data_IF_220268034586
#
_entry.id   IF_220268034586
#
_cell.length_a   1.000
_cell.length_b   1.000
_cell.length_c   1.000
_cell.angle_alpha   90.00
_cell.angle_beta   90.00
_cell.angle_gamma   90.00
#
_symmetry.space_group_name_H-M   'P 1'
#
loop_
_entity.id
_entity.type
_entity.pdbx_description
1 polymer ?
#
# COMPACT_ATOMS: atom_id res chain seq x y z
N UNK A 1 -50.09 41.51 -26.65
CA UNK A 1 -48.31 41.21 -26.54
C UNK A 1 -48.02 39.59 -26.57
N UNK A 2 -47.07 39.55 -27.20
CA UNK A 2 -46.63 37.96 -27.44
C UNK A 2 -45.66 37.57 -26.06
N UNK A 3 -45.40 36.93 -25.00
CA UNK A 3 -45.15 35.64 -25.56
C UNK A 3 -44.96 34.34 -24.18
N UNK A 4 -45.43 33.54 -24.27
CA UNK A 4 -44.34 31.84 -24.32
C UNK A 4 -44.11 31.51 -23.19
N UNK A 5 -44.51 30.44 -23.14
CA UNK A 5 -44.27 29.23 -21.58
C UNK A 5 -42.53 29.11 -21.74
N UNK A 6 -42.26 28.90 -20.02
CA UNK A 6 -40.77 28.27 -20.37
C UNK A 6 -41.31 26.89 -19.33
N UNK A 7 -41.92 25.57 -20.05
CA UNK A 7 -41.31 24.35 -20.01
C UNK A 7 -39.49 24.25 -20.15
N UNK A 8 -39.04 24.37 -19.09
CA UNK A 8 -37.70 24.23 -19.14
C UNK A 8 -37.26 22.88 -18.30
N UNK A 9 -38.19 21.97 -18.01
CA UNK A 9 -37.42 20.47 -17.38
C UNK A 9 -35.78 20.59 -17.33
N UNK A 10 -35.68 21.50 -15.66
CA UNK A 10 -34.44 20.88 -15.12
C UNK A 10 -34.29 19.34 -14.90
N UNK A 11 -34.06 18.65 -15.98
CA UNK A 11 -34.01 16.86 -14.89
C UNK A 11 -32.30 17.27 -13.83
N UNK A 12 -33.12 16.84 -12.83
CA UNK A 12 -31.62 16.15 -11.85
C UNK A 12 -31.09 15.08 -13.16
N UNK A 13 -29.82 15.50 -13.27
CA UNK A 13 -29.16 14.43 -13.65
C UNK A 13 -29.25 13.83 -12.44
N UNK A 14 -29.03 12.97 -11.62
CA UNK A 14 -29.01 11.42 -10.72
C UNK A 14 -27.69 11.03 -11.75
N UNK A 15 -26.88 12.07 -11.50
CA UNK A 15 -25.23 11.23 -11.98
C UNK A 15 -26.10 9.91 -10.98
N UNK A 16 -25.97 8.86 -11.61
CA UNK A 16 -25.71 7.43 -10.96
C UNK A 16 -24.44 7.43 -10.95
N UNK A 17 -23.54 7.81 -10.52
CA UNK A 17 -21.96 7.21 -10.27
C UNK A 17 -22.61 5.78 -9.85
N UNK A 18 -22.85 4.84 -10.61
CA UNK A 18 -22.65 2.91 -10.73
C UNK A 18 -21.06 3.26 -10.48
N UNK A 19 -19.90 3.70 -9.89
CA UNK A 19 -18.95 3.96 -9.65
C UNK A 19 -18.22 3.22 -8.29
N UNK A 20 -18.38 2.11 -7.89
CA UNK A 20 -18.18 1.62 -6.70
C UNK A 20 -17.29 2.18 -5.67
N UNK A 21 -18.18 3.17 -4.71
CA UNK A 21 -17.76 3.32 -3.19
C UNK A 21 -17.36 1.96 -2.84
N UNK A 22 -15.64 1.84 -3.19
CA UNK A 22 -15.22 1.51 -2.16
C UNK A 22 -15.28 1.33 0.19
N UNK A 23 -15.71 0.74 0.45
CA UNK A 23 -16.07 1.02 2.17
C UNK A 23 -14.54 2.06 3.08
N UNK A 24 -13.37 1.92 2.30
CA UNK A 24 -12.41 2.83 2.32
C UNK A 24 -12.05 4.13 1.75
N UNK A 25 -13.10 4.75 1.48
CA UNK A 25 -13.35 5.75 1.19
C UNK A 25 -12.44 5.95 -0.48
N UNK A 26 -12.45 5.41 -0.98
CA UNK A 26 -11.29 5.43 -2.38
C UNK A 26 -12.22 5.08 -3.88
N UNK A 27 -11.70 5.92 -4.73
CA UNK A 27 -12.41 5.63 -6.05
C UNK A 27 -11.23 4.36 -6.66
N UNK A 28 -11.23 3.63 -7.57
CA UNK A 28 -10.63 2.94 -8.32
C UNK A 28 -10.51 1.64 -8.07
N UNK A 29 -9.72 0.76 -8.59
CA UNK A 29 -9.60 -0.71 -8.26
C UNK A 29 -8.15 -0.79 -7.36
N UNK A 30 -8.59 -1.70 -5.92
CA UNK A 30 -7.64 -1.55 -5.26
C UNK A 30 -7.50 -3.24 -4.83
N UNK A 31 -5.96 -3.15 -4.45
CA UNK A 31 -5.48 -4.27 -4.03
C UNK A 31 -5.39 -4.67 -2.55
N UNK A 32 -6.08 -5.31 -1.88
CA UNK A 32 -6.18 -5.56 -0.26
C UNK A 32 -5.16 -6.22 0.19
N UNK A 33 -4.32 -6.58 -0.43
CA UNK A 33 -3.35 -6.88 -0.21
C UNK A 33 -1.79 -6.80 -0.75
N UNK A 34 -0.44 -7.27 -0.14
CA UNK A 34 0.74 -7.05 -1.25
C UNK A 34 0.22 -8.31 -2.36
N UNK A 35 0.31 -9.48 -1.48
CA UNK A 35 0.04 -11.37 -2.06
C UNK A 35 -0.68 -10.32 -3.61
N UNK A 36 -1.89 -10.12 -3.21
CA UNK A 36 -2.99 -9.46 -4.33
C UNK A 36 -1.94 -8.63 -5.69
N UNK A 37 -1.81 -7.64 -5.02
CA UNK A 37 -0.97 -6.66 -5.78
C UNK A 37 0.32 -7.09 -6.78
N UNK A 38 0.88 -8.85 -6.02
CA UNK A 38 1.88 -9.15 -6.90
C UNK A 38 1.84 -10.43 -7.56
N UNK A 39 0.19 -10.80 -7.45
CA UNK A 39 -0.26 -12.12 -7.91
C UNK A 39 -0.49 -11.39 -9.28
N UNK A 40 -1.29 -10.89 -9.90
CA UNK A 40 -1.29 -10.68 -10.86
C UNK A 40 -0.77 -9.30 -11.37
N UNK A 41 0.12 -9.71 -12.21
CA UNK A 41 0.88 -8.21 -13.20
C UNK A 41 0.06 -7.60 -14.12
N UNK A 42 -0.82 -7.95 -14.64
CA UNK A 42 -1.87 -7.92 -15.57
C UNK A 42 -2.90 -6.80 -15.31
N UNK A 43 -3.06 -6.81 -13.82
CA UNK A 43 -3.96 -5.56 -13.05
C UNK A 43 -3.24 -4.28 -12.81
N UNK A 44 -4.04 -3.69 -13.46
CA UNK A 44 -3.31 -1.98 -12.53
C UNK A 44 -4.61 -1.65 -11.69
N UNK A 45 -3.94 -1.51 -10.31
CA UNK A 45 -4.31 -1.19 -9.37
C UNK A 45 -4.04 0.43 -9.31
N UNK A 46 -4.96 0.76 -9.03
CA UNK A 46 -5.14 2.78 -8.28
C UNK A 46 -4.57 2.77 -6.77
N UNK A 47 -4.74 1.75 -6.16
CA UNK A 47 -4.92 1.55 -4.51
C UNK A 47 -4.09 0.52 -4.40
N UNK A 48 -3.28 0.60 -3.14
CA UNK A 48 -3.04 -1.00 -1.91
C UNK A 48 -3.81 -0.51 -0.48
N UNK A 49 -4.98 -0.90 -0.54
CA UNK A 49 -5.58 -0.83 1.13
C UNK A 49 -5.50 -2.44 1.39
N UNK A 50 -4.85 -1.92 3.07
CA UNK A 50 -4.47 -3.49 3.15
C UNK A 50 -3.98 -3.47 4.50
N UNK A 51 -4.23 -4.61 5.58
CA UNK A 51 -4.20 -4.20 7.33
C UNK A 51 -2.89 -4.84 6.85
N UNK A 52 -2.21 -4.79 7.69
CA UNK A 52 -0.48 -4.89 7.71
C UNK A 52 0.39 -5.26 8.77
N UNK A 53 1.01 -5.88 9.04
CA UNK A 53 1.97 -5.96 10.38
C UNK A 53 3.67 -5.62 9.49
N UNK A 54 4.11 -4.66 10.32
CA UNK A 54 5.70 -4.08 10.30
C UNK A 54 6.72 -4.09 11.00
N UNK A 55 8.01 -3.89 10.97
CA UNK A 55 8.64 -4.12 12.11
C UNK A 55 10.14 -3.22 11.56
N UNK A 56 10.60 -2.62 12.08
CA UNK A 56 12.00 -2.56 11.72
C UNK A 56 13.08 -3.22 11.69
N UNK A 57 13.57 -3.50 10.46
CA UNK A 57 14.89 -4.76 10.72
C UNK A 57 16.15 -3.56 9.72
N UNK A 58 17.10 -4.43 10.38
CA UNK A 58 18.97 -3.97 9.52
C UNK A 58 18.63 -4.79 8.57
N UNK A 59 18.98 -4.59 7.41
CA UNK A 59 18.96 -5.13 5.83
C UNK A 59 20.63 -6.00 5.73
N UNK A 60 21.48 -5.13 6.30
CA UNK A 60 22.91 -5.11 6.59
C UNK A 60 23.53 -4.91 7.99
N UNK A 61 23.73 -6.44 8.68
CA UNK A 61 24.46 -6.85 9.61
C UNK A 61 25.65 -5.69 10.07
N UNK A 62 26.30 -5.52 8.95
CA UNK A 62 28.08 -4.93 9.54
C UNK A 62 27.07 -3.19 9.32
N UNK A 63 26.00 -2.75 8.80
CA UNK A 63 26.00 -1.40 8.84
C UNK A 63 24.50 -1.42 9.16
N UNK A 64 24.52 -0.30 10.49
CA UNK A 64 23.50 0.02 11.36
C UNK A 64 22.45 1.39 10.70
N UNK A 65 23.06 1.80 9.67
CA UNK A 65 22.77 2.93 8.68
C UNK A 65 21.53 2.14 8.13
N UNK A 66 21.76 0.66 7.58
CA UNK A 66 20.97 0.38 6.69
C UNK A 66 19.50 -0.21 7.40
N UNK A 67 19.05 0.34 8.79
CA UNK A 67 17.61 -0.10 9.32
C UNK A 67 16.65 0.45 7.91
N UNK A 68 15.77 -0.58 7.74
CA UNK A 68 14.24 -0.27 7.14
C UNK A 68 13.37 -1.00 7.68
N UNK A 69 11.42 -0.13 7.09
CA UNK A 69 11.08 -1.77 7.51
C UNK A 69 10.63 -2.33 6.53
N UNK A 70 10.36 -3.44 7.25
CA UNK A 70 9.51 -4.42 6.53
C UNK A 70 7.92 -4.30 6.60
N UNK A 71 7.04 -4.49 5.70
CA UNK A 71 5.63 -4.25 5.99
C UNK A 71 5.33 -5.79 5.32
N UNK A 72 4.29 -6.81 6.15
CA UNK A 72 3.68 -7.87 5.42
C UNK A 72 2.70 -7.79 5.37
N UNK A 73 1.24 -8.07 4.64
CA UNK A 73 0.25 -8.51 5.25
C UNK A 73 0.13 -8.90 6.59
N UNK A 74 -0.84 -8.45 7.01
CA UNK A 74 -1.07 -8.52 8.51
C UNK A 74 -1.47 -10.67 8.90
N UNK A 75 -1.76 -11.10 8.16
CA UNK A 75 -2.31 -12.70 8.23
C UNK A 75 -1.48 -13.44 7.20
N UNK A 76 -0.04 -13.02 6.84
CA UNK A 76 0.98 -13.50 5.59
C UNK A 76 2.05 -14.60 7.41
N UNK A 77 1.76 -15.89 6.93
CA UNK A 77 2.84 -16.30 7.67
C UNK A 77 4.20 -17.08 6.95
N UNK A 78 3.80 -16.61 5.67
CA UNK A 78 5.13 -16.95 4.65
C UNK A 78 5.95 -15.98 4.72
N UNK A 79 5.52 -14.63 4.78
CA UNK A 79 6.21 -13.32 5.01
C UNK A 79 7.03 -13.18 3.51
N UNK A 80 6.65 -13.77 2.17
CA UNK A 80 7.13 -13.96 1.34
C UNK A 80 7.31 -12.64 -0.13
N UNK A 81 6.21 -11.89 0.25
CA UNK A 81 6.03 -10.49 -0.29
C UNK A 81 5.59 -9.87 0.26
N UNK A 82 5.64 -8.46 0.25
CA UNK A 82 5.73 -7.48 1.19
C UNK A 82 6.01 -6.17 0.96
N UNK A 83 6.34 -5.00 1.38
CA UNK A 83 6.89 -3.88 1.14
C UNK A 83 8.07 -3.14 2.21
N UNK A 84 9.09 -2.37 1.08
CA UNK A 84 10.07 -2.49 1.59
C UNK A 84 10.59 -0.96 1.88
N UNK A 85 10.88 0.07 2.73
CA UNK A 85 11.27 1.54 2.86
C UNK A 85 12.13 1.88 4.12
N UNK A 86 13.32 2.89 4.10
CA UNK A 86 13.70 3.62 4.83
C UNK A 86 13.49 4.93 4.19
N UNK A 87 13.45 5.09 3.24
CA UNK A 87 13.19 6.48 2.45
C UNK A 87 12.14 6.95 0.98
N UNK A 88 11.80 5.82 0.40
CA UNK A 88 11.14 5.89 -0.68
C UNK A 88 9.59 6.47 -0.30
N UNK A 89 9.83 6.60 0.66
CA UNK A 89 8.23 7.06 1.25
C UNK A 89 8.48 7.98 2.61
N UNK A 90 8.43 8.92 2.28
CA UNK A 90 7.77 10.02 3.22
C UNK A 90 6.03 9.55 3.87
N UNK A 91 5.62 8.56 3.08
CA UNK A 91 4.77 7.70 3.89
C UNK A 91 4.86 6.70 4.69
N UNK A 92 5.68 5.93 5.22
CA UNK A 92 6.17 5.20 6.26
C UNK A 92 6.50 5.67 7.13
N UNK A 93 7.22 6.97 7.15
CA UNK A 93 7.55 7.53 8.44
C UNK A 93 6.28 7.74 10.21
N UNK A 94 4.93 7.63 9.11
CA UNK A 94 3.93 7.33 10.16
C UNK A 94 3.80 6.62 10.32
N UNK A 95 4.74 4.89 10.59
CA UNK A 95 4.97 4.07 11.38
C UNK A 95 5.85 4.07 12.57
N UNK A 96 5.17 4.00 13.95
CA UNK A 96 6.15 3.84 15.10
C UNK A 96 7.53 3.45 15.00
N UNK A 97 8.26 4.09 15.56
CA UNK A 97 9.63 3.37 15.38
C UNK A 97 9.63 2.47 16.15
N UNK A 98 10.14 1.11 16.13
CA UNK A 98 10.08 -0.41 16.53
C UNK A 98 11.65 -0.65 16.96
N UNK A 99 12.17 -1.03 18.11
CA UNK A 99 13.51 -0.98 18.29
C UNK A 99 13.17 -2.92 19.25
N UNK A 100 12.20 -3.18 19.33
CA UNK A 100 11.90 -4.08 19.96
C UNK A 100 12.03 -5.62 19.51
N UNK A 101 12.13 -5.87 18.03
CA UNK A 101 12.11 -6.63 16.95
C UNK A 101 10.30 -7.32 16.81
N UNK A 102 9.77 -6.78 17.64
CA UNK A 102 8.36 -6.87 17.40
C UNK A 102 7.32 -6.62 16.08
N UNK A 103 7.02 -7.74 15.68
CA UNK A 103 5.66 -6.55 14.79
C UNK A 103 4.63 -5.82 15.56
N UNK A 104 4.47 -4.99 14.77
CA UNK A 104 3.59 -3.83 14.88
C UNK A 104 2.26 -3.62 13.86
N UNK A 105 0.93 -2.99 13.98
CA UNK A 105 -0.01 -3.41 13.04
C UNK A 105 -0.71 -2.34 12.82
N UNK A 106 -0.71 -1.93 10.92
CA UNK A 106 -1.68 -1.09 10.42
C UNK A 106 -2.68 -1.09 9.55
N UNK A 107 -3.28 -0.33 9.14
CA UNK A 107 -4.26 -0.16 8.32
C UNK A 107 -3.35 0.74 7.15
N UNK A 108 -3.06 0.33 6.23
CA UNK A 108 -2.67 1.72 4.74
C UNK A 108 -3.33 1.66 3.83
N UNK A 109 -3.24 2.83 3.31
CA UNK A 109 -3.88 3.53 2.32
C UNK A 109 -2.82 4.16 1.35
N UNK A 110 -1.93 3.38 0.45
CA UNK A 110 -1.56 3.87 -0.49
C UNK A 110 -1.62 4.33 -1.92
N UNK A 111 -1.97 5.55 -2.69
CA UNK A 111 -2.40 5.68 -4.30
C UNK A 111 -0.68 5.54 -4.92
N UNK A 112 -1.16 4.66 -5.63
CA UNK A 112 0.03 4.72 -6.88
C UNK A 112 -0.20 4.06 -7.63
N UNK A 113 0.78 3.74 -8.89
CA UNK A 113 1.24 2.46 -9.31
C UNK A 113 2.13 1.08 -8.26
N UNK A 114 1.75 0.24 -8.42
CA UNK A 114 2.25 -0.32 -7.77
C UNK A 114 3.17 -1.43 -8.89
N UNK A 115 4.45 -1.60 -8.40
CA UNK A 115 5.42 -2.43 -8.27
C UNK A 115 5.81 -3.65 -7.69
N UNK A 116 5.41 -4.35 -9.08
CA UNK A 116 5.99 -5.86 -8.14
C UNK A 116 7.40 -6.44 -8.60
N UNK A 117 8.51 -6.67 -7.80
CA UNK A 117 9.63 -6.53 -7.97
C UNK A 117 10.44 -7.79 -7.53
N UNK A 118 11.12 -8.92 -7.96
CA UNK A 118 11.76 -9.75 -6.83
C UNK A 118 12.65 -8.93 -6.17
N UNK A 119 13.27 -9.53 -5.03
CA UNK A 119 13.85 -9.44 -3.81
C UNK A 119 15.56 -9.24 -4.04
N UNK A 120 15.90 -11.04 -5.11
CA UNK A 120 17.15 -11.20 -5.62
C UNK A 120 17.91 -11.60 -4.07
N UNK A 121 19.15 -10.96 -3.86
CA UNK A 121 20.08 -11.04 -2.91
C UNK A 121 19.88 -9.59 -2.00
N UNK A 122 18.75 -9.05 -1.76
CA UNK A 122 19.02 -7.84 -1.06
C UNK A 122 19.11 -8.27 0.45
N UNK A 123 18.48 -9.10 0.58
CA UNK A 123 18.37 -9.70 1.95
C UNK A 123 19.96 -10.57 2.57
N UNK A 124 20.82 -10.86 1.84
CA UNK A 124 21.72 -11.82 2.30
C UNK A 124 22.79 -11.45 2.66
N UNK A 125 22.76 -10.01 3.34
CA UNK A 125 23.69 -9.36 4.60
C UNK A 125 22.74 -9.25 5.57
N UNK A 126 21.44 -9.60 5.74
CA UNK A 126 20.07 -9.26 6.48
C UNK A 126 20.75 -10.47 7.99
N UNK A 127 20.51 -10.03 8.93
CA UNK A 127 20.89 -10.58 10.43
C UNK A 127 19.55 -12.26 10.16
N UNK A 128 20.19 -13.01 10.91
CA UNK A 128 19.32 -14.72 10.49
C UNK A 128 17.93 -14.62 10.94
N UNK A 129 17.61 -13.58 11.88
CA UNK A 129 16.08 -13.40 12.19
C UNK A 129 15.51 -12.59 11.38
N UNK A 130 15.81 -12.13 10.61
CA UNK A 130 14.69 -11.56 9.07
C UNK A 130 14.89 -12.75 8.14
N UNK A 131 13.42 -12.69 7.80
CA UNK A 131 13.00 -13.60 6.87
C UNK A 131 13.01 -13.17 5.94
N UNK A 132 14.27 -13.41 4.65
CA UNK A 132 14.09 -12.64 3.71
C UNK A 132 12.55 -12.79 2.60
N UNK A 133 12.09 -11.45 1.73
CA UNK A 133 11.32 -11.39 0.85
C UNK A 133 11.98 -12.19 -0.50
N UNK A 134 10.95 -12.67 -1.08
CA UNK A 134 11.41 -13.39 -2.53
C UNK A 134 10.61 -12.06 -3.33
N UNK A 135 9.36 -11.52 -3.06
CA UNK A 135 8.82 -9.94 -3.39
C UNK A 135 8.63 -8.81 -2.87
N UNK A 136 8.94 -8.14 -3.43
CA UNK A 136 8.66 -6.35 -2.98
C UNK A 136 7.37 -6.06 -3.81
N UNK A 137 7.27 -5.15 -3.14
CA UNK A 137 5.74 -3.95 -3.99
C UNK A 137 6.81 -2.31 -3.45
N UNK A 138 7.34 -2.28 -4.81
CA UNK A 138 7.30 -0.43 -4.64
C UNK A 138 6.50 0.32 -4.79
N UNK A 139 6.51 1.33 -4.77
CA UNK A 139 5.79 2.53 -5.07
C UNK A 139 6.20 3.70 -5.78
N UNK A 140 6.25 3.97 -7.32
CA UNK A 140 7.40 5.07 -7.85
C UNK A 140 6.30 6.46 -8.09
N UNK A 141 5.41 7.07 -7.44
CA UNK A 141 4.58 7.84 -6.86
C UNK A 141 3.44 7.77 -6.25
N UNK A 142 3.45 7.95 -4.82
CA UNK A 142 2.24 7.81 -3.92
C UNK A 142 1.75 8.97 -3.05
N UNK A 143 0.55 9.86 -2.91
CA UNK A 143 0.15 10.48 -1.84
C UNK A 143 0.05 8.91 -0.94
N UNK A 144 0.40 9.14 0.68
CA UNK A 144 -0.50 7.38 1.28
C UNK A 144 -0.77 8.32 2.75
N UNK A 145 -1.13 7.67 2.59
CA UNK A 145 -2.44 7.99 4.18
C UNK A 145 -2.42 6.57 4.92
N UNK A 146 -1.81 6.57 6.34
CA UNK A 146 -1.55 5.40 7.36
C UNK A 146 -2.70 5.42 8.16
N UNK A 147 -3.73 4.63 8.51
CA UNK A 147 -4.41 4.68 9.16
C UNK A 147 -3.91 3.71 10.23
N UNK A 148 -3.93 4.04 11.86
CA UNK A 148 -3.62 3.41 12.83
C UNK A 148 -4.67 2.77 13.58
N UNK A 149 -4.60 1.24 13.72
CA UNK A 149 -5.55 0.65 14.57
C UNK A 149 -5.10 0.37 15.72
#
# INVERSE_FOLDING_TARGET
>A
MKKVSLLALSGIMALTLSGCWNSDGVSGKVARSFKEACQDTSVKYDWLVADVKYKLINIDKNDRREERYVVYDKDDQDLEVGGIGRYDLANYAQFELTNDNKFRYAKIKVRGQLQCGDSGDYFDKAPADVKPLKKYVSFSSASTTVERK
#
